data_IF_019617863572
#
_entry.id   IF_019617863572
#
_cell.length_a   1.000
_cell.length_b   1.000
_cell.length_c   1.000
_cell.angle_alpha   90.00
_cell.angle_beta   90.00
_cell.angle_gamma   90.00
#
_symmetry.space_group_name_H-M   'P 1'
#
loop_
_entity.id
_entity.type
_entity.pdbx_description
1 polymer ?
#
# COMPACT_ATOMS: atom_id res chain seq x y z
N UNK A 1 6.89 17.14 1.14
CA UNK A 1 5.70 17.61 1.77
C UNK A 1 4.61 16.52 2.41
N UNK A 2 4.50 17.09 3.68
CA UNK A 2 4.25 15.61 4.46
C UNK A 2 2.46 15.71 4.42
N UNK A 3 1.48 16.41 3.63
CA UNK A 3 0.04 16.74 3.80
C UNK A 3 -0.68 15.40 4.12
N UNK A 4 -0.73 14.41 3.09
CA UNK A 4 -1.20 13.22 3.44
C UNK A 4 -0.93 12.67 5.09
N UNK A 5 0.10 12.60 5.22
CA UNK A 5 0.93 12.26 6.53
C UNK A 5 -0.18 12.84 7.50
N UNK A 6 -0.43 14.12 7.71
CA UNK A 6 -0.50 14.65 8.79
C UNK A 6 -2.22 14.95 8.59
N UNK A 7 -2.57 14.19 7.31
CA UNK A 7 -4.36 14.17 6.83
C UNK A 7 -4.63 12.93 7.84
N UNK A 8 -3.77 11.48 7.95
CA UNK A 8 -4.20 10.50 8.01
C UNK A 8 -3.65 10.53 9.65
N UNK A 9 -2.60 10.97 10.55
CA UNK A 9 -2.43 11.23 11.68
C UNK A 9 -3.92 11.88 12.30
N UNK A 10 -4.21 12.64 12.00
CA UNK A 10 -5.61 13.36 12.68
C UNK A 10 -6.29 12.20 12.93
N UNK A 11 -6.68 11.62 11.49
CA UNK A 11 -7.79 10.55 10.83
C UNK A 11 -7.67 9.31 12.37
N UNK A 12 -6.48 9.37 12.45
CA UNK A 12 -6.12 7.99 13.48
C UNK A 12 -6.35 8.01 14.41
N UNK A 13 -5.76 9.75 15.20
CA UNK A 13 -6.17 10.34 16.23
C UNK A 13 -7.83 10.06 16.98
N UNK A 14 -8.46 9.91 15.74
CA UNK A 14 -10.12 10.40 15.75
C UNK A 14 -10.92 9.32 15.45
N UNK A 15 -9.88 7.62 15.70
CA UNK A 15 -11.15 6.63 14.72
C UNK A 15 -9.88 5.64 15.42
N UNK A 16 -10.48 5.04 16.55
CA UNK A 16 -10.00 3.44 16.98
C UNK A 16 -9.66 2.68 16.09
N UNK A 17 -8.50 1.65 16.39
CA UNK A 17 -8.01 0.85 14.89
C UNK A 17 -8.08 1.39 14.08
N UNK A 18 -8.14 2.69 13.54
CA UNK A 18 -7.44 3.00 12.00
C UNK A 18 -6.79 2.28 11.39
N UNK A 19 -6.72 1.68 10.55
CA UNK A 19 -5.97 0.88 9.36
C UNK A 19 -5.57 1.38 8.10
N UNK A 20 -4.49 1.42 7.78
CA UNK A 20 -4.23 1.94 6.11
C UNK A 20 -3.14 1.57 5.29
N UNK A 21 -3.64 1.28 3.82
CA UNK A 21 -2.37 1.62 2.85
C UNK A 21 -2.58 2.42 2.09
N UNK A 22 -1.76 3.28 1.32
CA UNK A 22 -1.60 3.97 0.37
C UNK A 22 -0.86 3.76 -0.85
N UNK A 23 -0.88 4.09 -2.01
CA UNK A 23 0.17 4.12 -2.44
C UNK A 23 -0.38 5.50 -3.75
N UNK A 24 0.66 6.51 -3.91
CA UNK A 24 1.17 7.69 -5.12
C UNK A 24 1.20 7.68 -6.64
N UNK A 25 0.07 7.87 -7.10
CA UNK A 25 0.40 7.51 -8.83
C UNK A 25 0.36 8.95 -9.00
N UNK A 26 0.64 9.29 -10.85
CA UNK A 26 0.51 10.25 -11.35
C UNK A 26 -0.13 9.86 -12.04
N UNK A 27 -1.43 11.04 -12.05
CA UNK A 27 -2.57 10.95 -12.87
C UNK A 27 -2.53 11.26 -14.17
N UNK A 28 -2.04 9.78 -14.84
CA UNK A 28 -2.28 10.22 -16.65
C UNK A 28 -3.64 10.43 -17.60
N UNK A 29 -4.82 10.22 -16.70
CA UNK A 29 -6.07 10.30 -17.48
C UNK A 29 -6.34 11.65 -17.60
N UNK A 30 -6.31 12.28 -16.58
CA UNK A 30 -6.53 14.00 -16.50
C UNK A 30 -6.07 15.18 -17.61
N UNK A 31 -6.09 15.24 -18.95
CA UNK A 31 -6.09 16.28 -19.51
C UNK A 31 -5.84 17.56 -19.29
N UNK A 32 -6.96 17.92 -18.15
CA UNK A 32 -6.60 18.80 -17.53
C UNK A 32 -5.39 19.11 -16.35
N UNK A 33 -5.67 18.26 -15.87
CA UNK A 33 -4.43 18.11 -14.54
C UNK A 33 -3.62 17.00 -14.72
N UNK A 34 -2.62 16.96 -15.68
CA UNK A 34 -1.47 16.23 -16.29
C UNK A 34 -0.29 16.26 -14.88
N UNK A 35 -0.03 14.63 -14.97
CA UNK A 35 0.83 14.20 -14.16
C UNK A 35 0.60 15.03 -12.30
N UNK A 36 -0.79 15.23 -11.81
CA UNK A 36 -0.88 15.13 -10.49
C UNK A 36 -1.09 14.35 -9.60
N UNK A 37 -0.11 14.29 -8.22
CA UNK A 37 -0.40 13.33 -7.38
C UNK A 37 -1.42 12.98 -6.86
N UNK A 38 -1.97 11.99 -7.43
CA UNK A 38 -2.99 10.99 -6.54
C UNK A 38 -3.03 10.09 -5.47
N UNK A 39 -4.19 9.68 -4.65
CA UNK A 39 -3.08 8.61 -3.67
C UNK A 39 -4.29 7.83 -3.94
N UNK A 40 -4.11 6.74 -3.61
CA UNK A 40 -5.38 5.47 -4.23
C UNK A 40 -4.94 4.57 -2.72
N UNK A 41 -6.06 4.52 -1.41
CA UNK A 41 -5.61 4.55 0.08
C UNK A 41 -6.90 3.48 -0.03
N UNK A 42 -6.89 2.58 0.69
CA UNK A 42 -7.50 1.03 1.43
C UNK A 42 -7.42 1.53 2.69
N UNK A 43 -8.44 1.70 3.83
CA UNK A 43 -8.76 1.65 4.89
C UNK A 43 -9.53 0.35 5.45
N UNK A 44 -9.28 -0.20 6.51
CA UNK A 44 -10.73 -0.77 7.20
C UNK A 44 -11.72 -0.41 7.90
N UNK A 45 -11.99 0.95 7.74
CA UNK A 45 -13.17 1.95 8.11
C UNK A 45 -13.65 2.46 6.84
N UNK A 46 -14.94 2.71 6.67
CA UNK A 46 -15.55 3.35 5.90
C UNK A 46 -15.24 4.90 6.40
N UNK A 47 -15.11 5.76 5.32
CA UNK A 47 -14.58 7.15 5.51
C UNK A 47 -16.17 8.21 5.09
N UNK A 48 -16.90 8.36 6.22
CA UNK A 48 -17.38 9.43 6.01
C UNK A 48 -17.30 10.99 5.20
N UNK A 49 -16.89 11.10 3.97
CA UNK A 49 -15.91 12.01 3.48
C UNK A 49 -16.68 13.72 4.02
N UNK A 50 -17.75 13.53 4.11
CA UNK A 50 -17.87 15.11 4.39
C UNK A 50 -17.62 15.58 5.63
N UNK A 51 -16.93 14.51 6.46
CA UNK A 51 -16.70 15.37 7.86
C UNK A 51 -14.80 15.60 7.51
N UNK A 52 -14.51 14.77 6.62
CA UNK A 52 -13.17 14.96 6.94
C UNK A 52 -12.78 15.61 5.09
N UNK A 53 -13.48 16.13 4.33
CA UNK A 53 -13.52 17.14 3.06
C UNK A 53 -13.22 18.56 4.01
N UNK A 54 -13.30 19.48 4.51
CA UNK A 54 -12.95 20.50 4.95
C UNK A 54 -11.79 20.38 5.65
N UNK A 55 -11.70 19.37 6.38
CA UNK A 55 -9.87 19.34 6.80
C UNK A 55 -8.90 18.86 5.98
N UNK A 56 -9.22 18.34 5.16
CA UNK A 56 -8.42 18.20 3.61
C UNK A 56 -7.80 19.64 3.24
N UNK A 57 -9.16 20.30 2.73
CA UNK A 57 -8.75 21.39 2.15
C UNK A 57 -8.01 22.34 2.64
N UNK A 58 -8.01 22.22 3.94
CA UNK A 58 -7.86 23.12 4.73
C UNK A 58 -6.41 23.03 4.85
N UNK A 59 -5.84 21.75 5.16
CA UNK A 59 -4.70 21.23 5.56
C UNK A 59 -3.41 21.52 4.09
N UNK A 60 -4.26 21.54 2.58
CA UNK A 60 -3.83 21.41 1.76
C UNK A 60 -3.32 23.23 1.62
N UNK A 61 -4.19 24.38 1.80
CA UNK A 61 -3.81 25.51 1.69
C UNK A 61 -3.44 26.14 2.54
N UNK A 62 -2.94 25.33 3.98
CA UNK A 62 -1.93 25.53 4.85
C UNK A 62 -0.60 25.12 4.81
N UNK A 63 -0.37 24.38 3.24
CA UNK A 63 0.87 24.06 2.85
C UNK A 63 0.84 24.55 1.55
N UNK A 64 0.37 25.45 0.73
CA UNK A 64 0.56 26.41 -0.19
C UNK A 64 -0.35 25.75 -1.49
N UNK A 65 -0.76 24.84 -0.78
CA UNK A 65 -1.69 24.24 -2.38
C UNK A 65 -3.13 24.63 -2.75
N UNK A 66 -3.31 25.67 -2.96
CA UNK A 66 -4.69 26.32 -3.58
C UNK A 66 -4.91 25.88 -5.01
N UNK A 67 -6.35 26.43 -4.41
CA UNK A 67 -7.42 25.69 -6.10
C UNK A 67 -6.97 27.11 -7.07
N UNK A 68 -6.98 26.57 -8.13
CA UNK A 68 -6.63 28.04 -9.49
C UNK A 68 -7.59 28.46 -9.56
N UNK A 69 -8.64 28.27 -9.28
CA UNK A 69 -10.42 28.88 -9.34
C UNK A 69 -10.66 29.25 -8.41
N UNK A 70 -11.25 30.51 -7.98
CA UNK A 70 -11.92 31.41 -6.68
C UNK A 70 -13.16 30.52 -6.71
N UNK A 71 -14.07 29.81 -7.24
CA UNK A 71 -14.90 29.41 -6.82
C UNK A 71 -14.99 27.55 -7.23
N UNK A 72 -13.96 27.16 -7.07
CA UNK A 72 -13.48 25.80 -7.06
C UNK A 72 -14.57 24.77 -6.55
N UNK A 73 -15.16 24.01 -6.88
CA UNK A 73 -16.02 23.45 -6.03
C UNK A 73 -14.88 21.71 -5.61
N UNK A 74 -14.73 21.63 -4.35
CA UNK A 74 -14.02 20.60 -3.64
C UNK A 74 -14.69 19.23 -4.64
N UNK A 75 -16.03 19.03 -4.81
CA UNK A 75 -16.36 17.79 -5.23
C UNK A 75 -15.98 16.69 -5.72
N UNK A 76 -14.58 17.18 -6.15
CA UNK A 76 -13.67 15.90 -6.83
C UNK A 76 -12.95 15.48 -5.79
N UNK A 77 -12.56 16.38 -4.55
CA UNK A 77 -10.88 15.78 -3.84
C UNK A 77 -11.16 14.37 -3.29
N UNK A 78 -12.37 13.57 -3.07
CA UNK A 78 -11.97 12.30 -3.26
C UNK A 78 -13.02 11.20 -3.47
N UNK A 79 -12.98 10.48 -3.75
CA UNK A 79 -13.53 9.45 -4.86
C UNK A 79 -13.93 8.22 -3.46
N UNK A 80 -14.81 7.80 -2.55
CA UNK A 80 -14.44 6.92 -1.67
C UNK A 80 -15.79 6.11 -2.26
N UNK A 81 -15.33 4.34 -2.23
CA UNK A 81 -16.05 3.57 -2.34
C UNK A 81 -15.85 2.85 -1.76
N UNK A 82 -17.11 1.73 -1.34
CA UNK A 82 -17.48 0.91 -0.13
C UNK A 82 -17.02 -0.62 -0.39
N UNK A 83 -15.90 -1.29 0.03
CA UNK A 83 -15.32 -2.73 -0.68
C UNK A 83 -16.31 -3.41 0.22
N UNK A 84 -16.70 -4.83 -0.25
CA UNK A 84 -17.53 -5.44 0.24
C UNK A 84 -16.50 -6.84 0.84
N UNK A 85 -16.72 -7.43 1.74
CA UNK A 85 -15.59 -8.60 2.04
C UNK A 85 -15.97 -9.85 0.90
N UNK A 86 -16.80 -10.28 0.63
CA UNK A 86 -16.66 -11.12 -0.51
C UNK A 86 -16.05 -11.47 -1.71
N UNK A 87 -15.75 -9.79 -1.78
CA UNK A 87 -14.33 -9.98 -3.15
C UNK A 87 -13.09 -9.59 -2.27
N UNK A 88 -12.09 -10.44 -1.26
CA UNK A 88 -10.87 -10.13 -0.89
C UNK A 88 -10.32 -10.30 -2.26
N UNK A 89 -10.28 -10.74 -3.00
CA UNK A 89 -9.31 -10.92 -4.28
C UNK A 89 -9.63 -9.79 -5.16
N UNK A 90 -10.65 -8.88 -5.55
CA UNK A 90 -10.42 -7.33 -5.84
C UNK A 90 -9.80 -6.66 -5.07
N UNK A 91 -9.53 -6.86 -4.04
CA UNK A 91 -8.93 -6.20 -2.84
C UNK A 91 -7.64 -6.00 -3.07
N UNK A 92 -6.86 -6.94 -3.16
CA UNK A 92 -5.85 -7.41 -3.70
C UNK A 92 -4.92 -7.04 -5.13
N UNK A 93 -6.05 -7.32 -6.16
CA UNK A 93 -5.53 -7.32 -7.35
C UNK A 93 -6.16 -5.96 -7.63
N UNK A 94 -6.72 -4.77 -6.74
CA UNK A 94 -6.67 -3.65 -6.82
C UNK A 94 -5.30 -2.77 -6.36
N UNK A 95 -4.74 -3.44 -5.00
CA UNK A 95 -3.40 -2.70 -4.58
C UNK A 95 -2.34 -3.61 -5.47
N UNK A 96 -2.67 -4.69 -6.09
CA UNK A 96 -1.47 -5.09 -6.76
C UNK A 96 -1.15 -4.32 -8.07
N UNK A 97 -2.58 -3.58 -8.77
CA UNK A 97 -2.73 -3.19 -9.64
C UNK A 97 -2.16 -1.72 -9.46
N UNK A 98 -2.42 -0.94 -8.23
CA UNK A 98 -1.51 0.40 -8.14
C UNK A 98 0.29 0.59 -8.03
N UNK A 99 0.09 -0.51 -7.31
CA UNK A 99 1.52 -0.95 -6.82
C UNK A 99 2.25 -1.54 -8.12
N UNK A 100 2.08 -2.28 -9.05
CA UNK A 100 2.64 -3.10 -10.15
C UNK A 100 2.84 -2.46 -11.34
N UNK A 101 1.94 -0.88 -11.82
CA UNK A 101 1.86 -0.14 -12.80
C UNK A 101 2.53 0.96 -12.47
N UNK A 102 3.35 1.21 -11.24
CA UNK A 102 3.14 3.10 -11.26
C UNK A 102 4.63 3.05 -11.36
N UNK A 103 4.91 3.07 -12.95
CA UNK A 103 6.36 3.69 -13.12
C UNK A 103 6.64 5.19 -12.83
N UNK A 104 6.10 5.78 -12.12
CA UNK A 104 6.43 7.32 -12.19
C UNK A 104 7.58 7.59 -11.09
N UNK A 105 8.26 8.38 -11.56
CA UNK A 105 9.51 8.49 -10.93
C UNK A 105 9.01 9.73 -9.21
N UNK A 106 8.87 9.87 -7.82
CA UNK A 106 8.82 10.47 -7.05
C UNK A 106 10.00 10.98 -6.35
N UNK A 107 10.19 11.91 -5.85
CA UNK A 107 11.66 12.57 -4.64
C UNK A 107 10.99 12.36 -3.26
N UNK A 108 9.74 11.45 -3.30
CA UNK A 108 9.12 11.08 -1.85
C UNK A 108 8.93 9.91 -1.95
N UNK A 109 8.40 8.93 -0.49
CA UNK A 109 7.73 7.84 -0.52
C UNK A 109 6.29 7.61 -1.43
N UNK A 110 6.45 6.45 -1.93
CA UNK A 110 4.85 6.50 -2.88
C UNK A 110 4.27 5.46 -2.84
N UNK A 111 4.66 4.84 -1.47
CA UNK A 111 4.06 4.16 -0.79
C UNK A 111 3.71 4.06 0.86
N UNK A 112 3.00 3.80 1.93
CA UNK A 112 2.95 3.52 2.90
C UNK A 112 1.77 2.96 3.31
N UNK A 113 1.90 2.30 4.79
CA UNK A 113 1.13 1.92 5.72
C UNK A 113 1.25 2.31 7.16
N UNK A 114 -0.32 1.94 7.70
CA UNK A 114 -0.60 1.82 9.61
C UNK A 114 0.80 0.91 9.77
N UNK A 115 1.33 0.85 11.29
CA UNK A 115 1.96 0.09 11.53
C UNK A 115 1.98 -0.81 12.24
N UNK A 116 0.36 -1.26 12.19
CA UNK A 116 0.06 -2.96 12.41
C UNK A 116 -0.14 -3.41 11.02
N UNK A 117 -0.52 -3.19 9.93
CA UNK A 117 -0.28 -3.46 8.54
C UNK A 117 1.44 -3.80 8.25
N UNK A 118 2.09 -3.08 8.52
CA UNK A 118 3.51 -3.28 8.62
C UNK A 118 3.88 -4.34 9.23
N UNK A 119 3.15 -4.58 10.85
CA UNK A 119 3.52 -5.23 11.26
C UNK A 119 3.50 -6.88 11.15
N UNK A 120 2.16 -7.09 10.38
CA UNK A 120 1.93 -7.81 9.77
C UNK A 120 2.52 -8.50 8.37
N UNK A 121 3.52 -7.81 7.58
CA UNK A 121 4.58 -7.69 7.00
C UNK A 121 6.06 -8.25 7.20
N UNK A 122 6.32 -7.55 8.41
CA UNK A 122 7.47 -7.61 8.96
C UNK A 122 7.61 -8.81 10.04
N UNK A 123 6.60 -9.21 10.68
CA UNK A 123 6.03 -10.47 11.56
C UNK A 123 6.19 -11.78 10.58
N UNK A 124 6.06 -11.48 9.14
CA UNK A 124 6.72 -12.49 8.62
C UNK A 124 7.94 -12.66 8.29
N UNK A 125 8.61 -12.93 9.71
CA UNK A 125 10.29 -13.83 9.84
C UNK A 125 10.04 -15.47 9.36
N UNK A 126 10.86 -15.53 8.42
CA UNK A 126 10.92 -16.69 8.01
C UNK A 126 12.30 -17.15 8.33
N UNK A 127 13.06 -18.15 8.70
CA UNK A 127 14.84 -18.23 8.91
C UNK A 127 14.43 -18.60 7.52
N UNK A 128 16.06 -18.79 7.19
CA UNK A 128 16.51 -19.23 5.83
C UNK A 128 15.94 -21.01 5.09
N UNK A 129 15.76 -21.53 6.30
CA UNK A 129 14.65 -22.96 6.05
C UNK A 129 13.47 -23.02 5.45
N UNK A 130 12.69 -21.69 5.61
CA UNK A 130 11.63 -21.68 5.04
C UNK A 130 11.92 -21.56 3.36
N UNK A 131 12.87 -20.98 3.22
CA UNK A 131 13.19 -20.61 1.63
C UNK A 131 13.89 -21.85 1.36
N UNK A 132 14.69 -22.71 1.83
CA UNK A 132 15.21 -23.99 1.55
C UNK A 132 14.32 -25.05 1.66
N UNK A 133 13.34 -24.68 1.97
CA UNK A 133 11.95 -26.21 1.80
C UNK A 133 11.56 -25.93 -0.05
N UNK A 134 11.59 -24.76 -0.35
CA UNK A 134 11.17 -24.38 -1.92
C UNK A 134 12.54 -24.72 -2.45
N UNK A 135 13.45 -24.76 -1.89
CA UNK A 135 14.41 -25.22 -2.76
C UNK A 135 14.73 -26.18 -2.99
N UNK A 136 14.38 -27.39 -2.11
CA UNK A 136 14.38 -28.81 -1.95
C UNK A 136 12.94 -29.07 -2.66
N UNK A 137 11.83 -28.57 -3.15
CA UNK A 137 11.03 -28.92 -3.75
C UNK A 137 11.05 -28.42 -5.63
N UNK A 138 12.22 -27.96 -5.37
CA UNK A 138 12.69 -27.63 -6.90
C UNK A 138 11.50 -26.45 -7.56
N UNK A 139 10.49 -25.67 -6.79
CA UNK A 139 10.05 -24.59 -6.86
C UNK A 139 10.02 -23.43 -6.80
N UNK A 140 11.26 -22.82 -6.64
CA UNK A 140 12.27 -21.89 -6.92
C UNK A 140 12.43 -21.45 -8.35
N UNK A 141 10.76 -20.34 -9.14
CA UNK A 141 11.25 -20.17 -10.63
C UNK A 141 12.32 -19.16 -10.97
N UNK A 142 12.93 -18.21 -10.31
CA UNK A 142 13.20 -17.39 -10.31
C UNK A 142 14.26 -16.84 -9.09
N UNK A 143 15.65 -16.30 -8.96
CA UNK A 143 16.18 -15.75 -7.98
C UNK A 143 16.87 -14.80 -8.63
N UNK A 144 16.78 -13.43 -7.79
CA UNK A 144 17.31 -12.16 -8.59
C UNK A 144 17.93 -11.64 -7.46
N UNK A 145 19.19 -11.31 -7.34
CA UNK A 145 20.25 -10.79 -6.03
C UNK A 145 19.92 -9.08 -6.45
N UNK A 146 19.92 -8.00 -5.81
CA UNK A 146 19.84 -6.96 -5.96
C UNK A 146 21.23 -6.11 -5.15
N UNK A 147 22.09 -5.44 -5.59
CA UNK A 147 23.24 -5.34 -4.87
C UNK A 147 22.95 -3.89 -4.53
N UNK A 148 23.81 -3.64 -3.37
CA UNK A 148 23.60 -2.44 -2.91
C UNK A 148 24.19 -1.31 -3.40
N UNK A 149 25.22 -0.09 -2.12
CA UNK A 149 25.91 0.39 -2.92
C UNK A 149 27.70 0.49 -2.95
N UNK A 150 28.01 -1.03 -1.91
CA UNK A 150 29.35 -1.52 -1.86
C UNK A 150 29.34 -2.77 -3.00
N UNK A 151 28.63 -3.22 -3.82
CA UNK A 151 28.28 -4.59 -4.63
C UNK A 151 28.13 -5.61 -3.80
N UNK A 152 27.39 -5.28 -2.76
CA UNK A 152 27.22 -6.04 -1.62
C UNK A 152 25.39 -6.74 -1.80
N UNK A 153 25.02 -7.78 -1.49
CA UNK A 153 24.01 -8.54 -1.37
C UNK A 153 22.98 -7.63 -0.98
N UNK A 154 21.98 -6.78 -1.05
CA UNK A 154 21.41 -6.07 -0.16
C UNK A 154 20.10 -7.11 0.20
N UNK A 155 19.47 -7.45 -0.99
CA UNK A 155 17.93 -8.03 -1.58
C UNK A 155 18.44 -8.95 -2.22
N UNK A 156 17.72 -10.36 -1.68
CA UNK A 156 17.65 -11.13 -2.57
C UNK A 156 16.30 -11.82 -2.60
N UNK A 157 15.74 -11.56 -3.75
CA UNK A 157 14.27 -11.66 -4.39
C UNK A 157 13.81 -13.17 -5.46
N UNK A 158 13.32 -14.39 -4.58
CA UNK A 158 13.11 -15.64 -4.95
C UNK A 158 11.12 -15.73 -5.34
N UNK A 159 11.35 -16.19 -6.39
CA UNK A 159 9.81 -16.45 -7.22
C UNK A 159 9.83 -17.75 -7.02
N UNK A 160 8.57 -18.40 -6.17
CA UNK A 160 8.28 -19.41 -5.91
C UNK A 160 6.78 -19.60 -7.01
N UNK A 161 7.16 -20.89 -7.59
CA UNK A 161 5.92 -21.64 -8.20
C UNK A 161 4.70 -21.69 -7.18
N UNK A 162 3.55 -21.36 -7.43
CA UNK A 162 2.55 -21.75 -6.61
C UNK A 162 1.50 -22.85 -7.11
N UNK A 163 2.11 -24.00 -6.66
CA UNK A 163 1.25 -25.27 -7.40
C UNK A 163 0.74 -26.02 -6.19
N UNK A 164 0.16 -27.37 -6.21
CA UNK A 164 -0.62 -27.83 -5.06
C UNK A 164 0.80 -28.40 -3.91
N UNK A 165 2.24 -28.36 -4.37
CA UNK A 165 3.03 -29.20 -3.32
C UNK A 165 3.67 -27.71 -2.42
N UNK A 166 3.82 -26.80 -3.54
CA UNK A 166 3.79 -24.95 -2.31
C UNK A 166 2.65 -24.84 -1.45
N UNK A 167 1.62 -25.09 -2.27
CA UNK A 167 0.79 -24.76 -1.19
C UNK A 167 0.42 -24.66 0.08
N UNK A 168 0.66 -26.08 0.43
CA UNK A 168 0.65 -26.50 1.81
C UNK A 168 1.45 -25.75 3.05
N UNK A 169 2.54 -25.52 2.47
CA UNK A 169 3.55 -24.71 3.25
C UNK A 169 3.34 -23.64 3.83
N UNK A 170 2.57 -22.78 2.63
CA UNK A 170 1.96 -21.61 2.69
C UNK A 170 0.67 -21.65 3.87
N UNK A 171 0.21 -22.50 4.01
CA UNK A 171 -0.99 -22.64 4.82
C UNK A 171 -0.25 -23.11 6.44
N UNK A 172 0.95 -23.86 6.46
CA UNK A 172 1.70 -23.86 7.56
C UNK A 172 2.35 -22.92 8.15
N UNK A 173 2.65 -22.06 7.28
CA UNK A 173 2.79 -20.71 7.82
C UNK A 173 1.94 -19.97 8.37
N UNK A 174 0.58 -20.01 7.71
CA UNK A 174 -0.67 -18.79 8.45
C UNK A 174 -1.37 -19.75 10.00
N UNK A 175 -0.91 -21.13 9.85
CA UNK A 175 -0.94 -21.81 10.95
C UNK A 175 -0.07 -21.49 12.12
N UNK A 176 1.54 -21.10 12.05
CA UNK A 176 2.37 -20.89 12.94
C UNK A 176 2.41 -19.70 13.15
N UNK A 177 1.45 -18.52 12.71
CA UNK A 177 1.61 -16.97 12.74
C UNK A 177 -0.13 -16.97 14.38
N UNK A 178 -1.10 -17.75 13.22
CA UNK A 178 -2.36 -17.92 14.64
C UNK A 178 -1.68 -18.29 15.87
N UNK A 179 -0.94 -19.20 15.93
CA UNK A 179 -0.08 -19.92 17.57
C UNK A 179 0.91 -18.30 18.23
N UNK A 180 1.24 -17.29 17.42
CA UNK A 180 2.02 -16.12 18.27
C UNK A 180 1.32 -15.07 18.75
N UNK A 181 0.11 -15.26 18.78
CA UNK A 181 -1.44 -14.22 19.32
C UNK A 181 -1.76 -14.77 20.45
#
# INVERSE_FOLDING_TARGET
>A
MDVLRKFLDNVKKRSTDFQYVWVAERQTKNAEFEGNVHFHIITNKYWKIDKWWNYWLNLQKKNGIEPREKDFKPSSAFDVKQLNSSNIRSIASYVTKYVTKNNAKFKCQVWNCSRRVSELYTDFYTTTEFTDHFKRLKAVLKETVILGERNQPALNIKMIDLNRQTLPLYKRLDDKNKTLK
#
